data_IF_062063239603
#
_entry.id   IF_062063239603
#
_cell.length_a   1.000
_cell.length_b   1.000
_cell.length_c   1.000
_cell.angle_alpha   90.00
_cell.angle_beta   90.00
_cell.angle_gamma   90.00
#
_symmetry.space_group_name_H-M   'P 1'
#
loop_
_entity.id
_entity.type
_entity.pdbx_description
1 polymer ?
#
# COMPACT_ATOMS: atom_id res chain seq x y z
N UNK A 1 43.55 -10.93 -2.73
CA UNK A 1 43.15 -10.47 -2.03
C UNK A 1 43.24 -8.76 -2.59
N UNK A 2 41.50 -8.97 -3.27
CA UNK A 2 41.47 -7.77 -3.53
C UNK A 2 39.68 -7.10 -3.41
N UNK A 3 39.60 -5.69 -3.17
CA UNK A 3 38.34 -5.21 -3.04
C UNK A 3 37.72 -5.38 -1.21
N UNK A 4 38.03 -4.44 -0.03
CA UNK A 4 37.45 -4.31 0.52
C UNK A 4 38.11 -2.64 0.72
N UNK A 5 37.63 -2.11 0.17
CA UNK A 5 37.80 -0.20 0.00
C UNK A 5 36.44 0.14 -0.37
N UNK A 6 35.79 -0.44 -0.36
CA UNK A 6 34.10 0.26 -0.67
C UNK A 6 33.68 1.18 1.08
N UNK A 7 32.70 1.91 1.15
CA UNK A 7 31.90 2.43 2.02
C UNK A 7 31.32 0.81 3.27
N UNK A 8 31.05 -0.37 2.80
CA UNK A 8 30.79 -1.53 2.69
C UNK A 8 31.60 -2.59 2.86
N UNK A 9 32.98 -2.70 3.74
CA UNK A 9 33.64 -3.70 3.50
C UNK A 9 32.84 -4.89 3.64
N UNK A 10 33.38 -5.81 2.96
CA UNK A 10 32.90 -7.44 3.07
C UNK A 10 31.42 -7.65 2.59
N UNK A 11 31.15 -6.94 2.14
CA UNK A 11 28.89 -7.09 1.98
C UNK A 11 28.77 -7.82 0.52
N UNK A 12 29.75 -7.45 -0.04
CA UNK A 12 29.70 -8.28 -1.80
C UNK A 12 29.82 -9.91 -1.18
N UNK A 13 30.89 -10.18 -0.44
CA UNK A 13 31.08 -11.18 0.40
C UNK A 13 29.61 -11.91 0.73
N UNK A 14 29.06 -11.62 1.58
CA UNK A 14 27.96 -11.58 2.47
C UNK A 14 27.04 -11.93 1.64
N UNK A 15 26.85 -10.84 0.80
CA UNK A 15 25.48 -11.07 -0.20
C UNK A 15 25.87 -12.70 -0.82
N UNK A 16 26.81 -12.61 -1.74
CA UNK A 16 27.76 -13.99 -2.31
C UNK A 16 27.22 -15.10 -2.06
N UNK A 17 27.59 -15.29 -0.55
CA UNK A 17 27.45 -16.34 0.14
C UNK A 17 25.99 -16.85 0.87
N UNK A 18 25.30 -15.91 0.70
CA UNK A 18 24.34 -16.11 1.31
C UNK A 18 22.74 -15.87 0.82
N UNK A 19 23.14 -14.76 -0.46
CA UNK A 19 21.64 -14.82 -1.36
C UNK A 19 20.88 -16.29 -1.84
N UNK A 20 21.23 -17.44 -2.29
CA UNK A 20 20.82 -18.27 -2.43
C UNK A 20 20.28 -18.82 -1.62
N UNK A 21 20.16 -18.87 -0.50
CA UNK A 21 19.79 -19.08 0.82
C UNK A 21 18.67 -18.50 1.14
N UNK A 22 18.87 -17.38 0.92
CA UNK A 22 17.54 -16.20 1.88
C UNK A 22 16.61 -15.97 -0.02
N UNK A 23 16.95 -16.25 -1.34
CA UNK A 23 16.03 -16.76 -1.89
C UNK A 23 15.18 -17.82 -1.69
N UNK A 24 15.66 -19.08 -1.30
CA UNK A 24 14.84 -20.27 -1.13
C UNK A 24 14.19 -19.98 -0.40
N UNK A 25 14.62 -19.95 0.99
CA UNK A 25 13.69 -19.35 1.97
C UNK A 25 12.46 -18.71 1.83
N UNK A 26 12.60 -17.25 1.15
CA UNK A 26 11.07 -16.85 0.80
C UNK A 26 10.88 -17.38 -0.57
N UNK A 27 11.00 -18.57 -1.31
CA UNK A 27 10.78 -19.02 -2.49
C UNK A 27 9.68 -20.14 -1.45
N UNK A 28 10.08 -20.63 -0.64
CA UNK A 28 9.17 -22.03 0.51
C UNK A 28 8.56 -21.23 1.23
N UNK A 29 8.54 -19.70 1.65
CA UNK A 29 7.29 -19.36 2.10
C UNK A 29 6.09 -18.81 1.46
N UNK A 30 6.23 -19.13 0.24
CA UNK A 30 5.43 -18.79 -0.76
C UNK A 30 5.35 -17.63 -1.93
N UNK A 31 6.87 -16.49 -1.66
CA UNK A 31 6.83 -15.65 -3.14
C UNK A 31 7.33 -16.05 -3.90
N UNK A 32 6.71 -15.82 -5.14
CA UNK A 32 6.73 -15.73 -6.55
C UNK A 32 8.05 -15.76 -7.06
N UNK A 33 8.74 -16.00 -7.94
CA UNK A 33 10.34 -15.55 -8.53
C UNK A 33 10.61 -14.06 -8.55
N UNK A 34 9.72 -13.63 -9.20
CA UNK A 34 10.00 -11.97 -9.12
C UNK A 34 10.43 -11.60 -7.57
N UNK A 35 9.50 -11.70 -7.07
CA UNK A 35 9.20 -11.43 -5.34
C UNK A 35 10.00 -11.51 -4.45
N UNK A 36 10.65 -13.11 -4.95
CA UNK A 36 11.71 -13.77 -3.97
C UNK A 36 13.33 -13.03 -4.35
N UNK A 37 12.97 -12.88 -5.81
CA UNK A 37 14.26 -11.82 -5.82
C UNK A 37 14.38 -10.39 -5.37
N UNK A 38 13.23 -9.67 -5.26
CA UNK A 38 13.26 -8.62 -5.21
C UNK A 38 13.13 -8.69 -3.49
N UNK A 39 12.95 -9.42 -2.61
CA UNK A 39 12.88 -9.26 -1.27
C UNK A 39 14.07 -10.20 -0.75
N UNK A 40 15.26 -10.90 -1.42
CA UNK A 40 16.24 -11.36 -1.21
C UNK A 40 17.38 -9.81 -1.29
N UNK A 41 16.61 -8.77 -2.19
CA UNK A 41 17.65 -7.63 -2.35
C UNK A 41 17.49 -6.80 -1.30
N UNK A 42 16.06 -5.97 -0.69
CA UNK A 42 15.36 -5.46 0.07
C UNK A 42 16.19 -6.51 1.93
N UNK A 43 16.21 -7.34 1.77
CA UNK A 43 16.99 -8.52 3.16
C UNK A 43 18.43 -7.83 2.94
N UNK A 44 19.10 -7.79 1.61
CA UNK A 44 20.65 -7.59 2.40
C UNK A 44 20.69 -5.78 2.19
N UNK A 45 19.91 -4.99 1.48
CA UNK A 45 20.08 -3.72 2.08
C UNK A 45 19.32 -3.41 3.38
N UNK A 46 18.78 -3.80 4.13
CA UNK A 46 18.09 -3.51 5.12
C UNK A 46 19.62 -3.59 6.07
N UNK A 47 20.23 -4.80 5.93
CA UNK A 47 21.74 -5.49 6.25
C UNK A 47 22.78 -4.49 6.39
N UNK A 48 22.84 -3.76 5.12
CA UNK A 48 23.98 -3.21 4.80
C UNK A 48 24.72 -2.63 5.74
N UNK A 49 24.61 -2.08 6.67
CA UNK A 49 25.24 -1.19 7.67
C UNK A 49 25.15 -2.14 9.04
N UNK A 50 25.04 -3.08 8.89
CA UNK A 50 25.13 -3.81 9.74
C UNK A 50 26.11 -4.92 9.96
N UNK A 51 27.01 -4.96 11.41
CA UNK A 51 28.32 -5.57 11.75
C UNK A 51 28.02 -7.45 11.65
N UNK A 52 26.80 -7.98 10.60
CA UNK A 52 26.42 -9.19 11.32
C UNK A 52 27.11 -10.26 10.77
N UNK A 53 28.41 -10.49 9.82
CA UNK A 53 29.29 -11.14 10.29
C UNK A 53 29.78 -11.91 10.89
N UNK A 54 30.10 -11.24 12.21
CA UNK A 54 30.50 -11.19 13.62
C UNK A 54 29.42 -12.20 14.29
N UNK A 55 28.31 -12.29 13.94
CA UNK A 55 27.70 -13.73 14.52
C UNK A 55 28.34 -15.37 14.15
N UNK A 56 29.21 -15.15 13.86
CA UNK A 56 29.22 -16.50 12.54
C UNK A 56 28.56 -17.03 11.80
N UNK A 57 28.53 -18.31 10.78
CA UNK A 57 28.08 -18.81 9.64
C UNK A 57 26.48 -19.04 10.01
N UNK A 58 25.98 -19.33 11.28
CA UNK A 58 25.06 -19.99 11.73
C UNK A 58 23.96 -19.02 11.95
N UNK A 59 24.78 -18.22 12.95
CA UNK A 59 23.60 -17.10 13.56
C UNK A 59 23.37 -16.19 12.26
N UNK A 60 24.41 -15.74 11.31
CA UNK A 60 24.15 -14.67 10.16
C UNK A 60 22.88 -15.23 9.16
N UNK A 61 22.76 -16.96 9.09
CA UNK A 61 21.73 -17.25 8.44
C UNK A 61 20.80 -17.22 9.17
N UNK A 62 20.33 -17.51 10.51
CA UNK A 62 19.50 -17.23 11.13
C UNK A 62 19.11 -15.71 11.27
N UNK A 63 19.84 -14.63 11.26
CA UNK A 63 19.39 -13.05 11.17
C UNK A 63 18.96 -12.98 10.17
N UNK A 64 19.48 -13.39 8.70
CA UNK A 64 18.79 -13.00 7.29
C UNK A 64 17.14 -13.83 7.11
N UNK A 65 17.42 -14.64 7.83
CA UNK A 65 16.11 -15.81 7.42
C UNK A 65 15.12 -14.51 8.17
N UNK A 66 15.45 -14.31 9.45
CA UNK A 66 14.41 -13.22 10.47
C UNK A 66 14.36 -12.03 10.04
N UNK A 67 15.16 -11.44 9.07
CA UNK A 67 14.78 -10.05 8.22
C UNK A 67 13.89 -10.67 6.73
N UNK A 68 14.77 -11.44 6.00
CA UNK A 68 13.77 -11.66 5.33
C UNK A 68 12.23 -12.39 5.34
N UNK A 69 12.33 -12.88 6.56
CA UNK A 69 10.60 -13.61 6.88
C UNK A 69 9.64 -11.71 7.20
N UNK A 70 10.30 -11.00 7.73
CA UNK A 70 9.75 -9.96 8.73
C UNK A 70 9.08 -8.95 7.26
N UNK A 71 10.10 -9.10 6.24
CA UNK A 71 10.23 -8.57 4.58
C UNK A 71 8.97 -8.91 4.24
N UNK A 72 9.34 -10.35 3.90
CA UNK A 72 7.83 -10.86 3.42
C UNK A 72 6.34 -10.79 4.04
N UNK A 73 6.16 -10.77 5.16
CA UNK A 73 5.23 -10.68 6.58
C UNK A 73 4.30 -9.17 6.11
N UNK A 74 5.34 -8.11 5.87
CA UNK A 74 4.92 -6.69 5.59
C UNK A 74 4.72 -6.86 4.13
N UNK A 75 5.39 -7.45 3.42
CA UNK A 75 4.90 -7.44 1.49
C UNK A 75 3.47 -8.12 1.33
N UNK A 76 3.07 -9.11 2.52
CA UNK A 76 1.81 -9.43 2.27
C UNK A 76 0.66 -8.62 3.22
N UNK A 77 1.35 -7.67 4.07
CA UNK A 77 0.38 -6.74 4.82
C UNK A 77 0.07 -5.78 4.02
N UNK A 78 1.43 -5.10 2.79
CA UNK A 78 1.16 -4.46 1.72
C UNK A 78 -0.19 -4.51 0.98
N UNK A 79 -0.01 -5.90 0.32
CA UNK A 79 -0.70 -6.68 -0.45
C UNK A 79 -1.94 -6.73 -0.31
N UNK A 80 -2.37 -7.15 1.24
CA UNK A 80 -3.86 -6.88 1.31
C UNK A 80 -4.18 -6.01 1.77
N UNK A 81 -3.26 -4.51 1.70
CA UNK A 81 -4.39 -3.07 1.97
C UNK A 81 -4.13 -2.87 0.67
N UNK A 82 -3.46 -3.35 -0.15
CA UNK A 82 -3.36 -2.33 -1.67
C UNK A 82 -3.58 -3.81 -2.80
N UNK A 83 -4.77 -3.80 -2.74
CA UNK A 83 -4.96 -5.27 -4.10
C UNK A 83 -4.16 -5.35 -5.29
N UNK A 84 -3.20 -5.64 -5.76
CA UNK A 84 -2.58 -5.22 -7.45
C UNK A 84 -3.89 -5.33 -8.15
N UNK A 85 -4.17 -3.96 -8.74
CA UNK A 85 -5.15 -3.80 -9.45
C UNK A 85 -4.26 -3.93 -10.78
N UNK A 86 -5.34 -4.78 -11.96
CA UNK A 86 -4.74 -5.23 -13.39
C UNK A 86 -4.51 -3.77 -13.90
N UNK A 87 -3.64 -3.76 -14.73
CA UNK A 87 -3.30 -2.49 -15.27
C UNK A 87 -4.43 -2.29 -16.46
N UNK A 88 -4.92 -3.02 -16.96
CA UNK A 88 -6.08 -2.37 -18.09
C UNK A 88 -6.75 -2.15 -17.33
N UNK A 89 -7.27 -2.83 -16.28
CA UNK A 89 -8.71 -2.05 -15.30
C UNK A 89 -7.76 -0.90 -14.51
N UNK A 90 -7.18 -0.40 -14.37
CA UNK A 90 -6.51 0.62 -13.77
C UNK A 90 -6.39 1.82 -14.81
N UNK A 91 -5.79 1.22 -16.12
CA UNK A 91 -6.23 2.43 -17.07
C UNK A 91 -7.31 2.74 -17.63
N UNK A 92 -8.08 1.90 -17.78
CA UNK A 92 -10.01 2.12 -17.99
C UNK A 92 -10.42 3.01 -16.78
N UNK A 93 -10.22 2.63 -16.09
CA UNK A 93 -10.57 3.48 -14.87
C UNK A 93 -9.84 5.01 -14.76
N UNK A 94 -8.26 5.20 -15.39
CA UNK A 94 -8.35 6.40 -15.34
C UNK A 94 -8.74 7.11 -16.62
N UNK A 95 -8.98 6.38 -17.53
CA UNK A 95 -9.99 7.09 -19.09
C UNK A 95 -11.46 7.22 -18.40
N UNK A 96 -11.94 6.29 -17.77
CA UNK A 96 -13.14 6.87 -17.25
C UNK A 96 -13.22 7.97 -16.68
N UNK A 97 -12.10 8.52 -15.23
CA UNK A 97 -11.77 9.51 -14.38
C UNK A 97 -11.68 10.44 -15.42
N UNK A 98 -10.77 10.67 -16.31
CA UNK A 98 -10.04 11.52 -17.13
C UNK A 98 -11.20 11.98 -18.18
N UNK A 99 -12.10 11.62 -18.86
CA UNK A 99 -12.68 12.05 -19.52
C UNK A 99 -12.21 12.36 -20.96
N UNK A 100 -12.95 13.97 -21.51
CA UNK A 100 -11.89 14.42 -22.48
C UNK A 100 -11.32 15.75 -21.61
N UNK A 101 -11.89 16.19 -20.65
CA UNK A 101 -11.33 17.12 -19.65
C UNK A 101 -10.64 16.93 -18.55
N UNK A 102 -9.35 15.96 -18.60
CA UNK A 102 -8.44 15.50 -17.48
C UNK A 102 -9.56 15.23 -16.12
N UNK A 103 -10.54 14.97 -16.25
CA UNK A 103 -11.50 14.90 -14.79
C UNK A 103 -12.05 16.24 -14.07
N UNK A 104 -11.99 17.32 -14.58
CA UNK A 104 -12.71 18.68 -14.00
C UNK A 104 -13.47 18.51 -13.57
N UNK A 105 -14.79 18.12 -15.01
CA UNK A 105 -15.86 17.95 -14.48
C UNK A 105 -16.42 16.92 -13.59
N UNK A 106 -15.85 15.75 -13.13
CA UNK A 106 -15.72 14.86 -12.32
C UNK A 106 -15.24 15.69 -10.75
N UNK A 107 -14.26 16.40 -10.84
CA UNK A 107 -14.11 16.69 -9.35
C UNK A 107 -14.99 17.88 -9.17
N UNK A 108 -15.72 19.27 -10.52
CA UNK A 108 -16.77 19.95 -10.08
C UNK A 108 -17.88 19.22 -9.32
N UNK A 109 -18.23 17.92 -10.09
CA UNK A 109 -19.50 17.19 -9.59
C UNK A 109 -19.82 16.39 -8.54
N UNK A 110 -17.84 16.12 -7.93
CA UNK A 110 -18.15 15.70 -6.57
C UNK A 110 -18.01 16.90 -5.68
N UNK A 111 -17.03 17.60 -6.18
CA UNK A 111 -17.21 19.02 -4.91
C UNK A 111 -18.83 19.40 -4.78
N UNK A 112 -19.66 19.57 -5.84
CA UNK A 112 -21.03 20.31 -5.91
C UNK A 112 -22.04 19.24 -4.65
N UNK A 113 -21.57 17.59 -5.32
CA UNK A 113 -22.14 16.61 -4.64
C UNK A 113 -21.89 16.65 -3.15
N UNK A 114 -20.83 16.39 -2.76
CA UNK A 114 -20.35 16.87 -1.03
C UNK A 114 -21.10 17.74 -0.55
N UNK A 115 -21.54 19.06 -1.35
CA UNK A 115 -22.24 19.63 -0.29
C UNK A 115 -23.84 19.54 -0.28
N UNK A 116 -24.25 18.47 -0.84
CA UNK A 116 -25.67 17.98 -1.20
C UNK A 116 -25.50 16.99 0.23
N UNK A 117 -24.48 16.47 0.70
CA UNK A 117 -24.53 15.79 1.87
C UNK A 117 -24.80 16.33 3.71
N UNK A 118 -25.13 15.67 4.88
CA UNK A 118 -25.34 16.28 6.21
C UNK A 118 -24.00 16.54 6.50
N UNK A 119 -24.27 17.24 7.67
CA UNK A 119 -22.35 17.98 8.02
C UNK A 119 -22.03 16.70 8.76
N UNK A 120 -22.63 15.98 9.18
CA UNK A 120 -22.02 14.64 9.72
C UNK A 120 -21.37 13.61 8.59
N UNK A 121 -22.42 13.62 7.66
CA UNK A 121 -21.59 12.46 6.63
C UNK A 121 -20.37 13.16 5.92
N UNK A 122 -20.38 14.44 6.10
CA UNK A 122 -19.21 15.42 5.06
C UNK A 122 -18.05 14.98 6.14
N UNK A 123 -18.38 15.24 7.43
CA UNK A 123 -17.18 15.48 8.72
C UNK A 123 -16.71 13.46 8.47
N UNK A 124 -17.34 12.79 8.41
CA UNK A 124 -17.04 11.87 8.63
C UNK A 124 -16.42 11.22 7.52
N UNK A 125 -16.20 12.08 6.19
CA UNK A 125 -15.61 11.86 4.77
C UNK A 125 -14.13 12.36 4.90
N UNK A 126 -14.54 13.54 5.62
CA UNK A 126 -12.96 14.51 5.65
C UNK A 126 -12.17 13.74 6.44
N UNK A 127 -12.61 13.24 8.03
CA UNK A 127 -11.73 12.34 8.80
C UNK A 127 -11.09 11.29 7.85
N UNK A 128 -11.91 10.60 7.59
CA UNK A 128 -11.81 9.04 6.44
C UNK A 128 -10.62 9.70 5.42
N UNK A 129 -10.92 10.40 5.02
CA UNK A 129 -9.85 10.63 3.41
C UNK A 129 -8.75 11.63 3.93
N UNK A 130 -9.33 13.01 4.29
CA UNK A 130 -8.41 14.07 4.79
C UNK A 130 -7.45 13.47 5.95
N UNK A 131 -8.32 13.41 7.18
CA UNK A 131 -7.02 13.15 7.97
C UNK A 131 -6.29 11.33 8.31
N UNK A 132 -7.13 10.72 7.15
CA UNK A 132 -7.04 8.77 7.39
C UNK A 132 -7.53 8.10 8.39
N UNK A 133 -8.28 8.56 9.67
CA UNK A 133 -9.08 8.10 10.84
C UNK A 133 -9.39 6.25 10.10
N UNK A 134 -9.31 5.54 11.24
CA UNK A 134 -9.87 4.29 11.11
C UNK A 134 -11.15 4.68 11.36
N UNK A 135 -12.15 3.43 11.24
CA UNK A 135 -13.54 3.44 11.18
C UNK A 135 -14.29 3.71 12.80
N UNK A 136 -13.17 2.78 13.16
CA UNK A 136 -13.88 2.98 15.11
C UNK A 136 -12.86 4.29 15.57
N UNK A 137 -12.10 5.42 14.98
CA UNK A 137 -11.79 6.19 15.43
C UNK A 137 -12.59 7.35 15.21
N UNK A 138 -13.38 7.56 13.94
CA UNK A 138 -14.40 8.36 13.04
C UNK A 138 -15.74 8.32 14.35
N UNK A 139 -15.69 6.87 14.40
CA UNK A 139 -17.22 6.63 15.60
C UNK A 139 -17.12 7.01 16.52
N UNK A 140 -15.86 7.27 17.39
CA UNK A 140 -15.82 7.47 18.78
C UNK A 140 -15.58 9.16 18.20
N UNK A 141 -15.08 9.76 17.68
CA UNK A 141 -15.00 11.17 17.14
C UNK A 141 -16.85 11.89 17.10
N UNK A 142 -16.95 11.09 15.78
CA UNK A 142 -18.53 11.96 15.72
C UNK A 142 -19.93 11.11 16.97
N UNK A 143 -19.39 10.68 18.17
CA UNK A 143 -20.27 10.01 19.21
C UNK A 143 -21.22 8.68 18.63
N UNK A 144 -20.54 8.08 17.55
CA UNK A 144 -21.60 7.13 17.06
C UNK A 144 -21.11 5.63 17.54
N UNK A 145 -22.00 4.72 17.20
CA UNK A 145 -21.57 3.20 17.24
C UNK A 145 -21.16 2.61 15.98
N UNK A 146 -19.98 1.54 15.72
CA UNK A 146 -19.39 0.94 14.68
C UNK A 146 -20.14 0.39 13.62
N UNK A 147 -21.68 0.24 14.23
CA UNK A 147 -22.40 -0.16 13.04
C UNK A 147 -22.80 1.53 12.17
N UNK A 148 -22.92 2.03 12.94
CA UNK A 148 -23.68 3.53 12.44
C UNK A 148 -22.28 4.24 11.61
N UNK A 149 -21.24 4.10 12.05
CA UNK A 149 -19.91 4.98 11.20
C UNK A 149 -20.33 3.47 10.19
N UNK A 150 -20.53 2.36 9.71
CA UNK A 150 -20.29 1.84 8.75
C UNK A 150 -21.96 2.24 7.62
N UNK A 151 -23.00 2.46 8.23
CA UNK A 151 -23.86 2.37 7.57
C UNK A 151 -23.71 3.86 7.07
N UNK A 152 -23.28 5.02 7.83
CA UNK A 152 -23.03 6.09 7.64
C UNK A 152 -22.14 6.38 5.87
N UNK A 153 -20.67 5.64 6.25
CA UNK A 153 -20.28 5.77 4.84
C UNK A 153 -20.69 5.01 4.11
N UNK A 154 -21.31 4.18 3.83
CA UNK A 154 -22.17 3.21 2.66
C UNK A 154 -22.87 4.01 1.83
N UNK A 155 -24.11 4.91 2.98
CA UNK A 155 -24.97 5.85 2.20
C UNK A 155 -24.45 6.59 2.07
N UNK A 156 -23.54 7.14 2.38
CA UNK A 156 -22.89 8.65 1.79
C UNK A 156 -22.09 8.36 0.28
N UNK A 157 -21.18 6.86 0.11
CA UNK A 157 -20.73 6.81 -1.07
C UNK A 157 -22.19 6.30 -2.10
N UNK A 158 -22.85 5.75 -1.89
CA UNK A 158 -23.75 5.32 -2.73
C UNK A 158 -25.23 6.96 -3.66
N UNK A 159 -25.06 7.63 -2.27
CA UNK A 159 -25.49 9.13 -3.00
C UNK A 159 -24.54 9.89 -3.39
N UNK A 160 -23.27 9.64 -3.13
CA UNK A 160 -22.41 10.84 -4.00
C UNK A 160 -22.15 9.76 -5.30
N UNK A 161 -22.36 8.44 -5.34
CA UNK A 161 -22.19 8.17 -6.84
C UNK A 161 -23.46 8.35 -7.58
N UNK A 162 -24.62 8.28 -7.42
CA UNK A 162 -25.77 8.59 -7.86
C UNK A 162 -25.83 10.28 -7.91
N UNK A 163 -25.32 11.20 -6.96
CA UNK A 163 -25.34 12.28 -7.38
C UNK A 163 -24.32 12.48 -8.90
N UNK A 164 -22.76 12.32 -8.65
CA UNK A 164 -21.76 12.42 -9.56
C UNK A 164 -22.26 11.79 -11.03
N UNK A 165 -22.62 10.47 -10.87
CA UNK A 165 -23.39 9.69 -12.45
C UNK A 165 -24.22 11.06 -12.92
N UNK A 166 -25.64 11.44 -12.11
CA UNK A 166 -26.41 12.25 -12.71
C UNK A 166 -25.83 13.56 -13.31
N UNK A 167 -24.73 14.20 -12.84
CA UNK A 167 -24.06 15.54 -13.08
C UNK A 167 -23.67 15.19 -14.12
N UNK A 168 -22.47 14.30 -14.63
CA UNK A 168 -21.83 13.62 -15.94
C UNK A 168 -22.62 13.35 -16.94
N UNK A 169 -23.78 12.59 -16.59
CA UNK A 169 -24.92 12.21 -17.18
C UNK A 169 -25.96 13.54 -17.93
N UNK A 170 -25.65 14.80 -17.34
CA UNK A 170 -26.65 15.81 -17.81
C UNK A 170 -25.63 17.18 -18.05
N UNK A 171 -24.48 16.89 -18.64
CA UNK A 171 -23.72 18.19 -18.92
C UNK A 171 -24.45 18.59 -20.42
N UNK A 172 -24.94 19.94 -20.83
CA UNK A 172 -24.85 19.90 -22.00
C UNK A 172 -23.40 20.35 -22.68
N UNK A 173 -23.34 20.04 -23.55
CA UNK A 173 -22.06 20.04 -24.72
C UNK A 173 -21.92 21.87 -25.66
#
# INVERSE_FOLDING_TARGET
MSSDRGPFPGFERLVRTHQAMVWRYLRFLGCDDAEARDLTQDTFLRVLDRPIDRFGEGGTRAYLRRVARNAYLRSLERAARRPVVDLDVAEAAYEWYRGDDEGESTRDALDACLETLSDQARRALELRFGERFTRDAIAAELGIGAHGIKSLLQRSYARLRVCIERRLSHEPA
#
